data_IF_407015922239
#
_entry.id   IF_407015922239
#
_cell.length_a   1.000
_cell.length_b   1.000
_cell.length_c   1.000
_cell.angle_alpha   90.00
_cell.angle_beta   90.00
_cell.angle_gamma   90.00
#
_symmetry.space_group_name_H-M   'P 1'
#
loop_
_entity.id
_entity.type
_entity.pdbx_description
1 polymer ?
#
# COMPACT_ATOMS: atom_id res chain seq x y z
N UNK A 1 0.00 -0.74 29.71
CA UNK A 1 1.20 -1.52 29.64
C UNK A 1 1.05 -2.18 28.17
N UNK A 2 1.19 -1.49 26.63
CA UNK A 2 1.02 -2.00 25.52
C UNK A 2 1.63 -3.58 25.25
N UNK A 3 0.52 -4.47 24.84
CA UNK A 3 0.20 -5.85 24.69
C UNK A 3 1.66 -5.53 23.13
N UNK A 4 2.96 -6.00 23.00
CA UNK A 4 3.81 -6.22 22.26
C UNK A 4 3.13 -7.41 21.25
N UNK A 5 2.49 -6.95 20.05
CA UNK A 5 2.17 -7.87 18.95
C UNK A 5 3.26 -8.93 18.91
N UNK A 6 3.08 -10.63 19.03
CA UNK A 6 4.31 -11.27 18.94
C UNK A 6 4.54 -10.93 17.40
N UNK A 7 5.50 -11.04 16.99
CA UNK A 7 6.25 -11.37 15.29
C UNK A 7 6.50 -12.88 14.86
N UNK A 8 5.63 -13.28 15.77
CA UNK A 8 5.63 -15.30 15.01
C UNK A 8 4.50 -15.78 14.44
N UNK A 9 4.23 -15.41 13.68
CA UNK A 9 3.00 -15.72 12.83
C UNK A 9 3.11 -15.62 11.37
N UNK A 10 2.04 -16.20 10.09
CA UNK A 10 1.51 -15.80 9.31
C UNK A 10 1.35 -14.37 9.15
N UNK A 11 1.52 -13.24 8.32
CA UNK A 11 0.64 -12.43 8.16
C UNK A 11 -0.12 -12.25 8.07
N UNK A 12 -1.17 -10.95 9.31
CA UNK A 12 -2.38 -11.09 9.01
C UNK A 12 -2.81 -10.10 7.40
N UNK A 13 -3.48 -11.08 6.69
CA UNK A 13 -3.20 -10.26 4.87
C UNK A 13 -4.68 -10.35 4.77
N UNK A 14 -5.52 -9.74 3.59
CA UNK A 14 -6.37 -9.90 3.24
C UNK A 14 -6.85 -11.54 2.68
N UNK A 15 -7.99 -12.09 2.63
CA UNK A 15 -8.24 -13.97 2.09
C UNK A 15 -7.45 -13.96 1.33
N UNK A 16 -7.39 -13.23 0.07
CA UNK A 16 -6.93 -13.27 -1.06
C UNK A 16 -5.44 -12.98 -1.34
N UNK A 17 -4.97 -12.66 0.08
CA UNK A 17 -3.31 -12.52 -0.34
C UNK A 17 -3.03 -13.21 0.31
N UNK A 18 -3.58 -14.14 1.50
CA UNK A 18 -3.31 -15.49 2.28
C UNK A 18 -1.77 -16.03 1.98
N UNK A 19 -1.01 -16.02 2.26
CA UNK A 19 0.47 -16.28 2.10
C UNK A 19 1.41 -15.84 1.53
N UNK A 20 0.86 -14.76 0.89
CA UNK A 20 2.07 -13.27 1.17
C UNK A 20 2.85 -13.21 2.24
N UNK A 21 3.95 -12.92 1.18
CA UNK A 21 5.03 -12.82 2.11
C UNK A 21 6.37 -11.91 1.19
N UNK A 22 6.53 -10.99 1.98
CA UNK A 22 7.29 -10.16 0.97
C UNK A 22 8.60 -9.73 2.20
N UNK A 23 9.49 -9.32 1.35
CA UNK A 23 11.07 -9.36 2.52
C UNK A 23 11.93 -8.46 1.52
N UNK A 24 12.95 -7.73 2.08
CA UNK A 24 13.73 -6.93 1.43
C UNK A 24 15.21 -7.22 1.77
N UNK A 25 15.72 -7.38 0.41
CA UNK A 25 17.23 -7.75 0.70
C UNK A 25 18.44 -6.62 1.04
N UNK A 26 19.60 -7.06 0.97
CA UNK A 26 20.53 -6.19 1.59
C UNK A 26 20.73 -4.96 0.26
N UNK A 27 20.03 -5.48 -0.93
CA UNK A 27 20.37 -4.62 -2.23
C UNK A 27 18.97 -3.99 -2.34
N UNK A 28 18.23 -3.54 -1.12
CA UNK A 28 16.94 -3.17 -1.51
C UNK A 28 15.95 -3.58 -2.24
N UNK A 29 16.07 -4.92 -3.29
CA UNK A 29 15.16 -5.48 -4.08
C UNK A 29 14.06 -6.18 -3.05
N UNK A 30 12.93 -6.19 -3.49
CA UNK A 30 11.97 -6.90 -3.07
C UNK A 30 11.54 -8.24 -3.49
N UNK A 31 11.45 -9.01 -2.57
CA UNK A 31 11.67 -10.63 -2.66
C UNK A 31 9.80 -10.99 -2.55
N UNK A 32 9.08 -11.22 -3.48
CA UNK A 32 8.30 -11.70 -3.00
C UNK A 32 7.39 -13.15 -3.34
N UNK A 33 6.75 -13.87 -2.52
CA UNK A 33 6.59 -15.05 -3.37
C UNK A 33 5.15 -15.08 -4.19
N UNK A 34 4.51 -13.88 -3.81
CA UNK A 34 3.22 -13.44 -4.97
C UNK A 34 3.68 -12.79 -6.68
N UNK A 35 2.99 -13.27 -7.19
CA UNK A 35 2.71 -12.59 -8.63
C UNK A 35 2.48 -11.30 -8.49
N UNK A 36 3.78 -10.36 -9.18
CA UNK A 36 3.46 -8.67 -8.83
C UNK A 36 2.07 -8.65 -9.74
N UNK A 37 1.68 -9.29 -11.01
CA UNK A 37 0.44 -8.95 -11.70
C UNK A 37 -0.93 -9.34 -10.95
N UNK A 38 -0.73 -10.14 -10.17
CA UNK A 38 -2.05 -10.36 -9.11
C UNK A 38 -2.07 -9.14 -7.81
N UNK A 39 -1.05 -8.87 -7.34
CA UNK A 39 -0.76 -8.01 -6.58
C UNK A 39 -1.34 -6.19 -6.51
N UNK A 40 -0.60 -6.45 -8.31
CA UNK A 40 -1.22 -4.87 -9.09
C UNK A 40 -2.68 -5.18 -8.87
N UNK A 41 -3.49 -6.01 -9.85
CA UNK A 41 -4.85 -5.93 -9.57
C UNK A 41 -5.71 -5.81 -8.66
N UNK A 42 -5.68 -6.81 -7.62
CA UNK A 42 -5.64 -6.38 -6.31
C UNK A 42 -5.73 -5.34 -5.70
N UNK A 43 -4.65 -4.35 -5.89
CA UNK A 43 -4.21 -3.01 -5.75
C UNK A 43 -5.24 -1.95 -6.43
N UNK A 44 -5.71 -2.02 -8.13
CA UNK A 44 -5.92 -1.36 -8.55
C UNK A 44 -7.83 -1.31 -8.66
N UNK A 45 -8.25 -3.00 -7.98
CA UNK A 45 -9.78 -2.54 -6.92
C UNK A 45 -10.12 -2.45 -6.31
N UNK A 46 -9.10 -2.23 -4.75
CA UNK A 46 -9.15 -1.95 -3.44
C UNK A 46 -8.79 -1.02 -2.93
N UNK A 47 -7.53 -0.26 -4.02
CA UNK A 47 -7.26 1.52 -3.70
C UNK A 47 -7.22 1.93 -5.07
N UNK A 48 -7.31 3.75 -4.28
CA UNK A 48 -7.76 4.33 -5.64
C UNK A 48 -6.06 4.62 -5.65
N UNK A 49 -5.82 5.01 -6.95
CA UNK A 49 -4.63 5.36 -7.20
C UNK A 49 -4.35 6.97 -7.35
N UNK A 50 -4.16 7.17 -6.06
CA UNK A 50 -3.47 8.50 -5.60
C UNK A 50 -3.16 9.41 -7.16
N UNK A 51 -2.08 8.71 -7.95
CA UNK A 51 -1.43 9.53 -8.98
C UNK A 51 -2.07 10.02 -10.22
N UNK A 52 -3.35 9.36 -10.15
CA UNK A 52 -4.65 9.55 -11.15
C UNK A 52 -5.89 10.46 -10.72
N UNK A 53 -6.01 10.75 -9.54
CA UNK A 53 -6.94 11.62 -8.99
C UNK A 53 -6.31 13.07 -9.35
N UNK A 54 -5.15 13.29 -9.39
CA UNK A 54 -5.11 15.08 -9.99
C UNK A 54 -5.27 14.96 -11.52
N UNK A 55 -5.51 13.78 -12.08
CA UNK A 55 -5.75 14.08 -13.44
C UNK A 55 -6.98 13.87 -13.72
N UNK A 56 -7.92 13.55 -13.14
CA UNK A 56 -9.50 13.06 -13.22
C UNK A 56 -9.73 14.57 -12.92
N UNK A 57 -10.09 15.17 -11.50
CA UNK A 57 -9.98 15.99 -10.78
C UNK A 57 -9.05 17.15 -10.30
N UNK A 58 -8.81 18.07 -10.99
CA UNK A 58 -8.08 19.20 -10.92
C UNK A 58 -7.86 20.32 -9.55
N UNK A 59 -9.35 20.17 -9.64
CA UNK A 59 -10.05 21.14 -8.51
C UNK A 59 -9.23 20.75 -7.00
N UNK A 60 -9.72 19.12 -7.01
CA UNK A 60 -9.39 18.78 -5.57
C UNK A 60 -8.09 18.60 -5.25
N UNK A 61 -7.02 18.81 -6.15
CA UNK A 61 -5.72 18.90 -5.56
C UNK A 61 -4.82 20.04 -5.27
N UNK A 62 -6.06 21.26 -5.70
CA UNK A 62 -5.79 22.86 -5.36
C UNK A 62 -6.20 22.56 -4.06
N UNK A 63 -7.40 22.43 -3.21
CA UNK A 63 -7.58 22.40 -1.74
C UNK A 63 -6.57 21.33 -1.29
N UNK A 64 -6.25 20.36 -1.02
CA UNK A 64 -5.23 19.68 -0.28
C UNK A 64 -3.90 20.46 -0.29
N UNK A 65 -3.31 20.65 -1.22
CA UNK A 65 -2.08 21.28 -1.11
C UNK A 65 -1.99 22.97 -0.12
N UNK A 66 -3.41 23.07 -0.82
CA UNK A 66 -3.33 25.16 -0.19
C UNK A 66 -3.58 24.58 1.63
N UNK A 67 -4.00 23.48 2.35
CA UNK A 67 -4.22 23.26 3.28
C UNK A 67 -3.06 22.47 4.17
N UNK A 68 -1.83 21.96 3.01
CA UNK A 68 -0.64 22.12 3.70
C UNK A 68 0.15 22.80 3.99
N UNK A 69 0.06 23.72 3.21
CA UNK A 69 0.81 25.38 3.12
C UNK A 69 0.38 26.10 4.76
N UNK A 70 -1.08 26.19 4.79
CA UNK A 70 -1.29 26.34 6.18
C UNK A 70 -1.27 25.79 7.25
N UNK A 71 -0.99 24.73 7.71
CA UNK A 71 -0.70 23.97 8.96
C UNK A 71 1.18 24.15 8.83
#
# INVERSE_FOLDING_TARGET
MPRKKPKKGKPEVHDELKGFDIKINEFGEIITNFDVDKVNEFLNENVDDKKLRDRDNPEESLSEEKQEEEE
#
